data_IF_650553639910
#
_entry.id   IF_650553639910
#
_cell.length_a   1.000
_cell.length_b   1.000
_cell.length_c   1.000
_cell.angle_alpha   90.00
_cell.angle_beta   90.00
_cell.angle_gamma   90.00
#
_symmetry.space_group_name_H-M   'P 1'
#
loop_
_entity.id
_entity.type
_entity.pdbx_description
1 polymer ?
#
# COMPACT_ATOMS: atom_id res chain seq x y z
N UNK A 1 -0.82 -4.57 11.72
CA UNK A 1 -0.83 -6.32 11.80
C UNK A 1 -2.21 -6.70 10.85
N UNK A 2 -2.90 -6.43 10.66
CA UNK A 2 -4.45 -7.24 9.83
C UNK A 2 -4.21 -6.61 8.76
N UNK A 3 -3.83 -5.25 8.34
CA UNK A 3 -3.88 -4.79 7.02
C UNK A 3 -2.17 -5.08 6.36
N UNK A 4 -0.95 -5.04 7.03
CA UNK A 4 0.04 -5.41 6.40
C UNK A 4 -0.33 -7.05 5.64
N UNK A 5 -0.90 -7.90 6.43
CA UNK A 5 -1.06 -9.38 5.82
C UNK A 5 -1.70 -9.15 4.16
N UNK A 6 -2.71 -8.23 4.52
CA UNK A 6 -3.89 -8.17 3.15
C UNK A 6 -2.70 -7.22 1.90
N UNK A 7 -1.97 -6.61 2.34
CA UNK A 7 -1.15 -5.53 1.58
C UNK A 7 -0.33 -6.39 0.89
N UNK A 8 0.53 -7.51 1.43
CA UNK A 8 0.96 -8.64 1.50
C UNK A 8 0.52 -9.66 0.43
N UNK A 9 -0.77 -10.19 0.37
CA UNK A 9 -1.51 -10.86 -0.25
C UNK A 9 -1.89 -10.18 -1.35
N UNK A 10 -2.03 -9.23 -1.63
CA UNK A 10 -2.04 -8.46 -2.61
C UNK A 10 -0.74 -7.81 -3.69
N UNK A 11 0.32 -8.40 -3.38
CA UNK A 11 1.52 -8.14 -3.57
C UNK A 11 1.74 -6.31 -3.52
N UNK A 12 1.01 -5.54 -2.62
CA UNK A 12 1.43 -4.24 -2.57
C UNK A 12 2.34 -3.59 -1.37
N UNK A 13 2.89 -4.68 -0.75
CA UNK A 13 3.93 -4.71 0.36
C UNK A 13 4.85 -5.44 0.00
N UNK A 14 4.75 -6.46 -0.33
CA UNK A 14 6.10 -7.09 -0.73
C UNK A 14 7.40 -6.68 -0.68
N UNK A 15 8.34 -7.54 -0.40
CA UNK A 15 9.86 -7.00 -1.09
C UNK A 15 10.04 -6.84 -2.73
N UNK A 16 10.07 -5.68 -3.11
CA UNK A 16 10.46 -5.66 -4.92
C UNK A 16 11.13 -6.44 -5.38
N UNK A 17 11.15 -7.94 -5.42
CA UNK A 17 12.22 -9.24 -5.51
C UNK A 17 12.54 -8.42 -6.83
N UNK A 18 13.66 -7.05 -7.12
CA UNK A 18 14.36 -6.89 -8.39
C UNK A 18 15.14 -8.16 -8.91
N UNK A 19 14.34 -8.81 -9.61
CA UNK A 19 15.09 -10.11 -10.10
C UNK A 19 14.06 -11.46 -10.46
N UNK A 20 13.66 -10.82 -11.88
CA UNK A 20 13.74 -12.52 -13.05
C UNK A 20 12.81 -13.33 -12.65
N UNK A 21 11.77 -13.68 -12.90
CA UNK A 21 11.25 -15.11 -13.42
C UNK A 21 10.48 -16.14 -12.31
N UNK A 22 9.36 -15.82 -12.90
CA UNK A 22 8.38 -16.97 -12.18
C UNK A 22 6.57 -17.28 -12.71
N UNK A 23 6.82 -17.78 -14.13
CA UNK A 23 6.34 -18.37 -15.03
C UNK A 23 4.89 -19.34 -14.26
N UNK A 24 4.08 -18.44 -13.33
CA UNK A 24 3.26 -19.93 -12.71
C UNK A 24 1.81 -19.64 -14.31
N UNK A 25 1.97 -20.60 -15.40
CA UNK A 25 1.25 -21.16 -16.15
C UNK A 25 0.22 -22.24 -15.73
N UNK A 26 -1.17 -21.32 -15.49
CA UNK A 26 -2.55 -22.54 -15.13
C UNK A 26 -2.95 -22.47 -16.66
N UNK A 27 -2.78 -23.52 -17.28
CA UNK A 27 -3.58 -24.02 -18.18
C UNK A 27 -4.82 -24.78 -17.92
N UNK A 28 -5.82 -24.45 -18.10
CA UNK A 28 -7.33 -25.60 -18.46
C UNK A 28 -8.26 -24.87 -18.83
N UNK A 29 -9.11 -25.00 -19.68
CA UNK A 29 -10.40 -24.19 -20.61
C UNK A 29 -11.30 -24.55 -20.14
N UNK A 30 -12.07 -22.98 -20.84
CA UNK A 30 -13.10 -23.45 -21.01
C UNK A 30 -13.88 -22.64 -22.02
N UNK A 31 -14.75 -22.39 -22.93
CA UNK A 31 -15.31 -21.61 -24.01
C UNK A 31 -16.31 -20.75 -24.05
N UNK A 32 -16.18 -19.92 -24.51
CA UNK A 32 -17.12 -18.87 -24.01
C UNK A 32 -16.00 -17.16 -24.75
N UNK A 33 -16.84 -16.88 -25.59
CA UNK A 33 -16.46 -15.91 -26.24
C UNK A 33 -15.29 -15.21 -25.72
N UNK A 34 -13.88 -14.82 -25.72
CA UNK A 34 -12.62 -14.42 -25.23
C UNK A 34 -12.63 -12.49 -24.96
N UNK A 35 -13.34 -12.39 -25.61
CA UNK A 35 -12.89 -10.93 -25.82
C UNK A 35 -12.83 -9.95 -25.02
N UNK A 36 -14.43 -9.50 -24.11
CA UNK A 36 -14.90 -9.14 -23.15
C UNK A 36 -14.11 -9.05 -21.80
N UNK A 37 -14.20 -10.23 -21.23
CA UNK A 37 -13.62 -10.65 -20.47
C UNK A 37 -11.77 -10.70 -19.89
N UNK A 38 -11.22 -10.54 -21.44
CA UNK A 38 -10.05 -10.31 -20.92
C UNK A 38 -9.55 -9.04 -20.81
N UNK A 39 -10.24 -8.12 -21.33
CA UNK A 39 -10.50 -6.44 -21.72
C UNK A 39 -10.40 -6.14 -20.22
N UNK A 40 -11.77 -6.62 -19.42
CA UNK A 40 -11.75 -6.22 -17.59
C UNK A 40 -10.41 -6.92 -16.76
N UNK A 41 -10.28 -8.36 -17.08
CA UNK A 41 -8.96 -9.06 -16.32
C UNK A 41 -7.88 -7.93 -16.37
N UNK A 42 -7.15 -7.68 -17.95
CA UNK A 42 -6.46 -6.38 -17.98
C UNK A 42 -6.73 -5.16 -17.63
N UNK A 43 -8.22 -4.12 -17.45
CA UNK A 43 -7.77 -3.69 -16.65
C UNK A 43 -7.76 -3.65 -14.61
N UNK A 44 -8.25 -4.83 -14.43
CA UNK A 44 -8.29 -4.94 -12.63
C UNK A 44 -7.04 -5.03 -12.84
N UNK A 45 -5.72 -5.52 -13.44
CA UNK A 45 -4.41 -5.78 -13.50
C UNK A 45 -4.06 -4.45 -13.07
N UNK A 46 -4.25 -3.71 -14.29
CA UNK A 46 -3.92 -2.20 -14.38
C UNK A 46 -4.05 -1.55 -13.92
N UNK A 47 -5.00 -1.07 -12.70
CA UNK A 47 -5.51 -0.61 -11.62
C UNK A 47 -5.33 -1.38 -10.79
N UNK A 48 -4.56 -2.62 -10.54
CA UNK A 48 -4.36 -2.90 -9.08
C UNK A 48 -2.31 -2.77 -9.09
N UNK A 49 -1.71 -2.50 -9.90
CA UNK A 49 -0.23 -1.99 -10.84
C UNK A 49 -0.35 -0.66 -10.13
N UNK A 50 -1.66 -0.05 -10.43
CA UNK A 50 -1.27 1.43 -10.19
C UNK A 50 -1.52 1.72 -8.85
N UNK A 51 -2.35 1.03 -8.30
CA UNK A 51 -2.26 1.06 -6.67
C UNK A 51 -1.43 0.85 -5.88
N UNK A 52 -0.44 -0.25 -6.02
CA UNK A 52 0.76 -0.64 -5.98
C UNK A 52 1.92 0.37 -5.89
N UNK A 53 2.02 0.94 -7.32
CA UNK A 53 3.07 1.90 -7.92
C UNK A 53 2.69 3.53 -7.04
N UNK A 54 1.36 3.71 -6.58
CA UNK A 54 1.09 5.12 -5.74
C UNK A 54 1.52 4.96 -4.38
N UNK A 55 1.18 3.24 -4.02
CA UNK A 55 1.73 3.16 -2.49
C UNK A 55 3.26 3.46 -2.23
N UNK A 56 4.10 2.65 -2.74
CA UNK A 56 5.23 3.00 -3.14
C UNK A 56 6.01 3.99 -3.47
N UNK A 57 5.70 4.75 -3.79
CA UNK A 57 5.83 6.21 -3.85
C UNK A 57 5.53 7.43 -2.57
N UNK A 58 4.31 7.14 -2.30
CA UNK A 58 3.96 7.93 -1.04
C UNK A 58 4.54 7.29 0.36
N UNK A 59 5.07 5.64 0.00
CA UNK A 59 5.93 5.28 1.20
C UNK A 59 6.94 6.43 1.20
N UNK A 60 7.90 5.86 -0.15
CA UNK A 60 9.12 6.19 -0.20
C UNK A 60 9.36 8.13 0.16
N UNK A 61 8.64 8.78 -0.24
CA UNK A 61 8.38 10.18 -0.25
C UNK A 61 8.27 10.75 1.39
N UNK A 62 7.34 9.50 1.81
CA UNK A 62 6.94 9.76 3.52
C UNK A 62 8.43 9.24 4.54
N UNK A 63 9.36 7.77 3.88
CA UNK A 63 10.19 7.73 4.47
C UNK A 63 11.44 8.72 4.63
N UNK A 64 11.35 9.52 3.24
CA UNK A 64 12.25 10.69 2.83
C UNK A 64 12.04 11.51 4.07
N UNK A 65 10.53 11.63 4.23
CA UNK A 65 10.60 13.22 4.68
C UNK A 65 10.34 12.70 6.84
N UNK A 66 9.91 11.59 6.32
CA UNK A 66 10.65 11.00 8.08
C UNK A 66 12.17 11.17 8.66
N UNK A 67 13.24 11.26 7.28
CA UNK A 67 14.68 11.31 7.94
C UNK A 67 14.71 12.70 8.05
N UNK A 68 14.41 12.88 7.10
CA UNK A 68 14.76 14.82 7.26
C UNK A 68 14.73 15.49 8.42
N UNK A 69 13.10 14.93 8.91
CA UNK A 69 12.54 15.57 10.02
C UNK A 69 13.35 15.12 11.22
N UNK A 70 13.57 14.22 11.41
CA UNK A 70 14.31 13.61 12.66
C UNK A 70 15.82 14.20 12.32
N UNK A 71 16.35 13.90 11.40
CA UNK A 71 17.54 14.97 11.16
C UNK A 71 17.51 16.10 11.74
N UNK A 72 16.63 16.91 11.24
CA UNK A 72 16.48 18.31 11.62
C UNK A 72 16.13 18.46 12.77
N UNK A 73 14.99 17.46 13.61
CA UNK A 73 14.93 17.85 15.46
C UNK A 73 16.11 17.74 15.74
N UNK A 74 16.98 16.19 15.67
CA UNK A 74 17.76 16.06 16.08
C UNK A 74 19.46 16.83 16.07
N UNK A 75 19.29 17.73 15.14
CA UNK A 75 20.19 19.34 15.17
C UNK A 75 19.75 19.73 16.05
N UNK A 76 18.20 20.02 16.22
CA UNK A 76 17.93 21.76 16.84
C UNK A 76 17.82 20.97 18.15
N UNK A 77 17.74 19.86 18.27
CA UNK A 77 18.39 19.79 19.76
C UNK A 77 19.67 19.00 20.57
N UNK A 78 20.42 19.51 19.71
CA UNK A 78 22.12 19.48 19.72
C UNK A 78 21.95 20.84 19.73
N UNK A 79 21.62 21.61 18.92
CA UNK A 79 21.89 23.36 18.68
C UNK A 79 21.10 23.99 20.39
N UNK A 80 20.55 23.59 20.93
CA UNK A 80 19.77 24.29 22.00
C UNK A 80 20.18 23.52 23.23
N UNK A 81 20.71 22.36 23.07
CA UNK A 81 21.46 21.98 24.34
C UNK A 81 22.70 22.38 24.63
N UNK A 82 23.33 23.23 23.90
CA UNK A 82 24.60 24.19 23.98
C UNK A 82 24.29 25.69 24.46
N UNK A 83 22.87 25.96 24.44
CA UNK A 83 22.62 27.03 25.49
C UNK A 83 21.82 27.18 26.35
N UNK A 84 21.19 26.12 26.56
CA UNK A 84 20.51 25.45 27.58
C UNK A 84 20.86 23.86 27.71
N UNK A 85 21.03 23.32 29.31
CA UNK A 85 21.34 21.58 29.41
C UNK A 85 20.18 21.35 29.58
N UNK A 86 19.89 20.27 28.03
CA UNK A 86 18.19 19.43 27.65
C UNK A 86 19.03 17.88 28.43
N UNK A 87 17.98 17.34 29.11
CA UNK A 87 18.05 15.81 30.09
C UNK A 87 18.35 15.36 28.36
N UNK A 88 19.23 14.26 28.02
CA UNK A 88 18.99 13.20 27.45
C UNK A 88 17.56 12.38 27.51
N UNK A 89 17.35 12.04 28.51
CA UNK A 89 15.68 11.94 28.70
C UNK A 89 14.72 12.46 27.95
N UNK A 90 14.78 13.66 27.73
CA UNK A 90 14.09 14.47 27.01
C UNK A 90 14.07 14.61 25.36
N UNK A 91 15.18 14.51 24.90
CA UNK A 91 15.41 14.06 23.83
C UNK A 91 14.99 13.10 23.19
N UNK A 92 14.81 12.12 23.99
CA UNK A 92 14.29 10.55 23.63
C UNK A 92 13.01 10.27 23.64
N UNK A 93 12.68 11.36 24.83
CA UNK A 93 11.12 11.36 24.39
C UNK A 93 10.52 12.56 23.45
N UNK A 94 10.95 13.43 23.34
CA UNK A 94 10.74 13.86 21.97
C UNK A 94 10.64 13.18 20.55
N UNK A 95 11.81 12.62 20.70
CA UNK A 95 12.06 11.55 19.25
C UNK A 95 10.94 10.86 19.45
N UNK A 96 10.68 9.72 20.40
CA UNK A 96 9.58 8.90 20.37
C UNK A 96 8.07 9.04 20.15
N UNK A 97 8.01 10.21 20.11
CA UNK A 97 6.66 11.18 20.17
C UNK A 97 6.41 11.13 18.75
N UNK A 98 7.39 11.68 17.64
CA UNK A 98 8.02 11.89 16.62
C UNK A 98 7.28 10.89 16.24
N UNK A 99 8.19 9.41 16.36
CA UNK A 99 8.21 8.25 15.91
C UNK A 99 6.60 8.02 15.87
N UNK A 100 5.96 8.20 16.72
CA UNK A 100 4.24 7.70 17.48
C UNK A 100 3.28 8.31 16.31
N UNK A 101 3.59 9.55 15.86
CA UNK A 101 2.93 10.26 14.84
C UNK A 101 3.19 10.19 13.26
N UNK A 102 4.61 9.09 13.39
CA UNK A 102 4.76 9.01 12.14
C UNK A 102 4.42 7.44 11.99
N UNK A 103 4.06 6.38 12.96
CA UNK A 103 3.51 5.35 13.15
C UNK A 103 2.27 5.48 12.63
N UNK A 104 1.64 6.48 12.88
CA UNK A 104 0.32 6.79 12.71
C UNK A 104 -0.33 6.91 11.30
N UNK A 105 0.82 7.82 11.11
CA UNK A 105 0.38 9.04 9.45
C UNK A 105 0.93 7.13 8.40
N UNK A 106 1.94 6.51 8.36
CA UNK A 106 2.18 5.25 8.32
C UNK A 106 0.96 4.06 7.87
N UNK A 107 0.45 4.17 9.25
CA UNK A 107 -0.98 3.16 9.28
C UNK A 107 -2.06 3.97 8.43
N UNK A 108 -2.33 5.31 8.17
CA UNK A 108 -3.12 5.82 7.52
C UNK A 108 -3.08 5.36 5.85
N UNK A 109 -1.58 5.53 5.85
CA UNK A 109 -1.16 4.91 4.39
C UNK A 109 -1.51 3.80 3.32
N UNK A 110 -1.34 2.79 4.34
CA UNK A 110 -1.64 1.95 4.45
C UNK A 110 -3.17 1.30 4.55
N UNK A 111 -4.01 2.14 5.37
CA UNK A 111 -5.20 1.70 5.07
C UNK A 111 -6.17 2.27 3.89
N UNK A 112 -5.90 3.60 4.00
CA UNK A 112 -6.05 4.05 2.16
C UNK A 112 -5.99 3.36 0.98
N UNK A 113 -4.66 2.62 1.17
CA UNK A 113 -4.17 1.72 0.14
C UNK A 113 -5.04 0.25 0.50
N UNK A 114 -5.71 -0.17 1.32
CA UNK A 114 -6.62 -1.68 1.70
C UNK A 114 -8.05 -1.15 1.20
N UNK A 115 -8.03 0.19 1.17
CA UNK A 115 -9.76 0.61 0.94
C UNK A 115 -9.29 0.18 -0.59
N UNK A 116 -8.89 0.91 -1.42
CA UNK A 116 -8.83 1.27 -2.73
C UNK A 116 -8.58 -0.07 -3.25
N UNK A 117 -8.00 -0.97 -2.92
CA UNK A 117 -8.09 -2.31 -3.53
C UNK A 117 -9.10 -3.13 -3.24
N UNK A 118 -9.83 -2.98 -1.82
CA UNK A 118 -11.15 -3.71 -1.58
C UNK A 118 -12.41 -2.96 -2.63
N UNK A 119 -12.01 -1.57 -2.55
CA UNK A 119 -12.61 -1.64 -3.91
C UNK A 119 -12.80 -1.67 -4.79
N UNK A 120 -11.99 -1.94 -5.72
CA UNK A 120 -11.48 -2.34 -6.84
C UNK A 120 -11.91 -3.97 -7.05
N UNK A 121 -11.69 -4.72 -5.66
CA UNK A 121 -12.36 -6.03 -5.96
C UNK A 121 -13.31 -5.90 -5.67
N UNK A 122 -14.42 -5.46 -5.08
CA UNK A 122 -16.06 -5.03 -5.38
C UNK A 122 -16.59 -4.90 -6.45
N UNK A 123 -16.33 -3.61 -6.92
CA UNK A 123 -16.99 -3.29 -8.66
C UNK A 123 -16.28 -4.30 -9.57
N UNK A 124 -15.08 -5.01 -9.36
CA UNK A 124 -14.92 -6.05 -10.40
C UNK A 124 -15.74 -7.10 -10.25
N UNK A 125 -16.23 -7.47 -8.84
CA UNK A 125 -17.16 -8.55 -8.71
C UNK A 125 -18.21 -8.63 -9.06
N UNK A 126 -19.02 -7.49 -9.18
CA UNK A 126 -20.00 -6.54 -8.99
C UNK A 126 -20.66 -6.91 -10.91
N UNK A 127 -19.29 -6.47 -11.47
CA UNK A 127 -19.44 -6.33 -13.15
C UNK A 127 -19.30 -7.71 -13.66
N UNK A 128 -19.19 -8.75 -12.93
CA UNK A 128 -18.84 -10.15 -12.98
C UNK A 128 -20.78 -10.79 -12.66
N UNK A 129 -21.06 -10.54 -11.96
CA UNK A 129 -22.45 -10.70 -11.58
C UNK A 129 -23.22 -10.35 -11.73
N UNK A 130 -22.81 -9.08 -12.56
CA UNK A 130 -24.41 -8.35 -14.03
C UNK A 130 -24.68 -8.89 -14.81
N UNK A 131 -22.92 -9.76 -15.39
CA UNK A 131 -22.95 -10.50 -16.48
C UNK A 131 -23.78 -11.92 -16.33
N UNK A 132 -23.35 -12.53 -15.20
CA UNK A 132 -24.54 -13.86 -15.27
C UNK A 132 -26.19 -13.39 -15.07
N UNK A 133 -26.88 -13.39 -16.24
CA UNK A 133 -28.33 -13.39 -16.64
C UNK A 133 -28.67 -14.45 -15.42
N UNK A 134 -29.98 -13.44 -14.96
CA UNK A 134 -31.03 -13.54 -14.28
C UNK A 134 -32.41 -14.01 -15.18
N UNK A 135 -31.60 -14.73 -16.20
CA UNK A 135 -32.62 -15.38 -17.15
C UNK A 135 -33.19 -16.54 -16.50
N UNK A 136 -33.20 -17.01 -15.39
CA UNK A 136 -33.93 -18.64 -15.41
C UNK A 136 -34.45 -18.31 -14.39
N UNK A 137 -36.06 -17.58 -14.64
CA UNK A 137 -37.11 -17.86 -13.83
C UNK A 137 -38.38 -16.63 -14.39
N UNK A 138 -39.37 -17.60 -14.66
CA UNK A 138 -40.86 -17.09 -15.46
C UNK A 138 -41.04 -16.58 -16.68
#
# INVERSE_FOLDING_TARGET
MRLDNMLLAEGVSGPEKRGRGGSVAVAAASGGCPNDNSIEHSDYRAKLSQIRQIYHSELEKYEQACSEFTTHVMNLLREQSRTRPISPKEIERMVNIIHGKFSTIQMQLKQSTCEAVMILRSRFLDARYRQTPADVEA
#
